data_IF_148332049162
#
_entry.id   IF_148332049162
#
_cell.length_a   1.000
_cell.length_b   1.000
_cell.length_c   1.000
_cell.angle_alpha   90.00
_cell.angle_beta   90.00
_cell.angle_gamma   90.00
#
_symmetry.space_group_name_H-M   'P 1'
#
loop_
_entity.id
_entity.type
_entity.pdbx_description
1 polymer ?
#
# COMPACT_ATOMS: atom_id res chain seq x y z
N UNK A 1 -17.26 29.36 -20.85
CA UNK A 1 -15.99 30.34 -20.45
C UNK A 1 -15.61 29.73 -18.99
N UNK A 2 -14.57 29.22 -18.75
CA UNK A 2 -14.39 28.78 -17.57
C UNK A 2 -13.78 29.89 -16.39
N UNK A 3 -14.02 29.75 -14.89
CA UNK A 3 -13.07 30.61 -13.77
C UNK A 3 -13.22 30.15 -12.92
N UNK A 4 -11.75 30.57 -12.42
CA UNK A 4 -11.08 29.95 -10.82
C UNK A 4 -11.05 30.66 -10.22
N UNK A 5 -12.20 30.17 -9.10
CA UNK A 5 -12.33 30.58 -7.46
C UNK A 5 -11.59 29.96 -6.53
N UNK A 6 -11.30 31.23 -6.16
CA UNK A 6 -9.42 31.12 -5.61
C UNK A 6 -10.29 30.97 -3.41
N UNK A 7 -11.28 30.99 -3.16
CA UNK A 7 -12.35 31.37 -2.08
C UNK A 7 -13.27 31.27 -2.02
N UNK A 8 -14.32 29.79 -0.65
CA UNK A 8 -15.18 29.81 -0.69
C UNK A 8 -16.11 30.81 -0.96
N UNK A 9 -17.46 31.63 -1.17
CA UNK A 9 -18.05 32.61 -1.02
C UNK A 9 -19.51 32.54 -1.74
N UNK A 10 -20.65 32.80 -0.63
CA UNK A 10 -21.79 32.83 -1.21
C UNK A 10 -22.36 34.14 -1.77
N UNK A 11 -22.83 34.29 -3.04
CA UNK A 11 -23.59 35.33 -3.78
C UNK A 11 -25.13 35.24 -3.50
N UNK A 12 -25.51 36.42 -2.78
CA UNK A 12 -27.01 36.79 -2.61
C UNK A 12 -27.76 37.49 -3.41
N UNK A 13 -28.66 37.38 -4.42
CA UNK A 13 -29.36 38.11 -5.65
C UNK A 13 -30.35 38.47 -4.79
N UNK A 14 -31.24 39.36 -6.14
CA UNK A 14 -32.13 40.54 -5.56
C UNK A 14 -33.59 40.11 -5.54
N UNK A 15 -33.34 38.43 -5.91
CA UNK A 15 -34.72 37.31 -6.09
C UNK A 15 -34.98 36.38 -4.78
N UNK A 16 -33.52 36.79 -3.71
CA UNK A 16 -33.50 35.92 -2.50
C UNK A 16 -32.75 34.29 -2.96
N UNK A 17 -32.46 34.54 -4.03
CA UNK A 17 -31.76 33.10 -4.63
C UNK A 17 -30.76 33.49 -3.99
N UNK A 18 -29.40 32.14 -3.52
CA UNK A 18 -27.97 31.86 -3.28
C UNK A 18 -27.76 30.97 -4.01
N UNK A 19 -26.16 31.75 -4.33
CA UNK A 19 -24.97 30.76 -5.27
C UNK A 19 -23.98 30.72 -4.37
N UNK A 20 -23.54 28.96 -4.21
CA UNK A 20 -22.27 29.43 -3.34
C UNK A 20 -21.17 29.00 -4.49
N UNK A 21 -20.00 29.73 -4.51
CA UNK A 21 -18.87 29.41 -5.25
C UNK A 21 -17.97 28.39 -4.20
N UNK A 22 -17.54 27.50 -5.00
CA UNK A 22 -16.19 26.80 -4.29
C UNK A 22 -15.13 26.76 -5.05
N UNK A 23 -14.15 26.74 -4.43
CA UNK A 23 -12.58 26.85 -4.66
C UNK A 23 -12.45 25.77 -5.63
N UNK A 24 -12.10 26.20 -6.82
CA UNK A 24 -11.92 24.84 -8.24
C UNK A 24 -11.81 25.91 -9.46
N UNK A 25 -12.05 25.11 -10.38
CA UNK A 25 -12.07 25.17 -12.10
C UNK A 25 -13.99 24.93 -12.13
N UNK A 26 -14.70 26.00 -12.59
CA UNK A 26 -15.74 25.79 -12.80
C UNK A 26 -16.64 27.20 -13.82
N UNK A 27 -17.38 26.57 -13.92
CA UNK A 27 -18.49 27.56 -15.34
C UNK A 27 -19.79 27.72 -14.99
N UNK A 28 -20.19 29.29 -14.92
CA UNK A 28 -21.37 29.61 -14.27
C UNK A 28 -22.02 30.19 -15.30
N UNK A 29 -23.13 30.57 -14.88
CA UNK A 29 -24.39 31.11 -15.97
C UNK A 29 -23.87 32.65 -16.23
N UNK A 30 -24.32 32.73 -17.03
CA UNK A 30 -23.92 34.48 -17.31
C UNK A 30 -24.85 35.31 -16.15
N UNK A 31 -26.03 35.00 -15.30
CA UNK A 31 -25.97 35.81 -14.17
C UNK A 31 -25.38 35.90 -12.90
N UNK A 32 -24.30 34.95 -13.02
CA UNK A 32 -24.09 34.71 -11.71
C UNK A 32 -22.37 35.33 -12.09
N UNK A 33 -22.11 35.14 -12.88
CA UNK A 33 -20.75 36.36 -13.69
C UNK A 33 -21.19 38.00 -13.95
N UNK A 34 -21.86 37.80 -13.69
CA UNK A 34 -22.63 39.61 -13.94
C UNK A 34 -22.87 40.33 -12.39
N UNK A 35 -22.53 38.99 -11.26
CA UNK A 35 -23.32 39.72 -9.72
C UNK A 35 -21.89 40.19 -9.20
N UNK A 36 -21.79 40.95 -8.55
CA UNK A 36 -21.16 42.52 -8.33
C UNK A 36 -19.44 42.03 -7.84
N UNK A 37 -20.10 41.09 -7.03
CA UNK A 37 -19.27 40.44 -5.92
C UNK A 37 -18.18 39.10 -6.89
N UNK A 38 -19.10 38.94 -7.46
CA UNK A 38 -18.23 37.84 -8.55
C UNK A 38 -16.77 37.74 -9.02
N UNK A 39 -16.16 38.60 -9.42
CA UNK A 39 -14.91 38.82 -9.93
C UNK A 39 -14.00 39.38 -8.66
N UNK A 40 -14.06 39.32 -7.85
CA UNK A 40 -13.86 39.31 -5.87
C UNK A 40 -13.32 38.27 -6.04
N UNK A 41 -14.31 36.68 -6.26
CA UNK A 41 -13.84 35.49 -6.37
C UNK A 41 -13.47 34.14 -7.11
N UNK A 42 -14.05 34.88 -8.12
CA UNK A 42 -13.50 34.49 -9.79
C UNK A 42 -12.99 34.94 -10.66
N UNK A 43 -11.40 34.58 -10.91
CA UNK A 43 -10.88 34.80 -12.13
C UNK A 43 -11.28 33.60 -13.49
N UNK A 44 -11.59 34.72 -14.76
CA UNK A 44 -11.96 33.75 -16.38
C UNK A 44 -10.59 32.74 -16.39
N UNK A 45 -10.86 31.87 -16.75
CA UNK A 45 -9.82 30.94 -17.23
C UNK A 45 -9.36 31.00 -19.00
N UNK A 46 -8.50 31.33 -19.75
CA UNK A 46 -8.16 30.91 -20.99
C UNK A 46 -8.13 29.54 -21.09
N UNK A 47 -9.43 29.01 -22.00
CA UNK A 47 -8.92 27.30 -21.84
C UNK A 47 -7.41 27.27 -23.31
N UNK A 48 -6.76 28.39 -23.61
CA UNK A 48 -5.79 27.92 -24.52
C UNK A 48 -4.54 28.41 -23.69
N UNK A 49 -4.49 29.05 -22.45
CA UNK A 49 -3.49 29.14 -21.38
C UNK A 49 -3.84 27.43 -20.70
N UNK A 50 -4.60 27.24 -20.49
CA UNK A 50 -4.82 25.74 -19.69
C UNK A 50 -4.40 24.82 -20.31
N UNK A 51 -4.74 24.95 -21.81
CA UNK A 51 -4.04 23.78 -22.30
C UNK A 51 -2.39 23.44 -22.76
N UNK A 52 -1.78 25.07 -22.65
CA UNK A 52 -0.40 25.32 -22.42
C UNK A 52 0.09 24.55 -21.59
N UNK A 53 -0.74 25.27 -20.53
CA UNK A 53 0.15 24.99 -18.97
C UNK A 53 -0.12 23.17 -18.77
N UNK A 54 -0.79 22.12 -19.33
CA UNK A 54 -1.25 21.05 -19.20
C UNK A 54 0.41 20.76 -20.23
N UNK A 55 -0.30 21.09 -21.18
CA UNK A 55 1.36 20.78 -22.20
C UNK A 55 3.05 21.02 -21.36
N UNK A 56 2.59 21.99 -20.65
CA UNK A 56 3.64 22.26 -20.47
C UNK A 56 3.93 22.22 -18.89
N UNK A 57 2.94 20.99 -18.17
CA UNK A 57 3.58 20.46 -16.75
C UNK A 57 4.57 19.93 -16.64
N UNK A 58 5.09 20.83 -15.61
CA UNK A 58 6.60 20.95 -15.33
C UNK A 58 7.90 19.82 -15.37
N UNK A 59 8.58 19.84 -16.25
CA UNK A 59 9.45 18.61 -16.77
C UNK A 59 9.95 18.05 -15.32
N UNK A 60 9.58 18.87 -14.26
CA UNK A 60 10.04 18.52 -12.97
C UNK A 60 8.85 16.95 -12.73
N UNK A 61 7.74 17.65 -12.76
CA UNK A 61 6.27 16.80 -12.23
C UNK A 61 6.34 15.59 -12.96
N UNK A 62 6.67 15.43 -14.39
CA UNK A 62 7.00 14.20 -15.58
C UNK A 62 8.12 12.99 -14.83
N UNK A 63 9.40 14.03 -14.73
CA UNK A 63 10.45 12.62 -14.41
C UNK A 63 10.53 12.39 -13.20
N UNK A 64 9.95 13.12 -11.88
CA UNK A 64 9.15 12.69 -10.43
C UNK A 64 8.01 11.56 -10.93
N UNK A 65 7.05 11.66 -11.83
CA UNK A 65 6.03 10.59 -12.09
C UNK A 65 7.02 9.39 -12.06
N UNK A 66 8.04 9.51 -13.81
CA UNK A 66 8.83 8.40 -13.83
C UNK A 66 9.70 7.62 -13.03
N UNK A 67 10.39 8.48 -12.19
CA UNK A 67 10.87 8.56 -11.11
C UNK A 67 10.60 6.99 -10.13
N UNK A 68 9.02 7.61 -9.48
CA UNK A 68 8.14 7.20 -8.64
C UNK A 68 7.81 5.40 -9.44
N UNK A 69 7.53 5.78 -10.83
CA UNK A 69 6.58 4.19 -11.15
C UNK A 69 7.97 3.72 -11.43
N UNK A 70 9.62 3.42 -11.58
CA UNK A 70 10.80 2.83 -11.20
C UNK A 70 10.73 2.66 -9.99
N UNK A 71 10.48 3.17 -9.06
CA UNK A 71 10.85 2.67 -7.72
C UNK A 71 9.64 1.97 -6.86
N UNK A 72 8.67 2.26 -7.38
CA UNK A 72 7.44 1.07 -6.98
C UNK A 72 7.79 -0.23 -7.92
N UNK A 73 8.08 -0.64 -9.48
CA UNK A 73 8.37 -1.25 -10.03
C UNK A 73 9.43 -2.57 -9.39
N UNK A 74 10.43 -0.98 -9.04
CA UNK A 74 11.76 -1.73 -7.87
C UNK A 74 11.71 -2.68 -7.06
N UNK A 75 10.55 -1.84 -6.19
CA UNK A 75 9.64 -2.28 -4.74
C UNK A 75 9.03 -3.03 -4.68
N UNK A 76 8.15 -3.55 -6.04
CA UNK A 76 7.56 -5.07 -6.66
C UNK A 76 8.22 -6.08 -6.72
N UNK A 77 9.65 -6.11 -7.46
CA UNK A 77 10.73 -6.71 -7.87
C UNK A 77 10.82 -7.45 -6.39
N UNK A 78 11.36 -6.56 -5.26
CA UNK A 78 11.69 -6.38 -4.56
C UNK A 78 11.19 -7.63 -3.27
N UNK A 79 9.74 -7.22 -3.55
CA UNK A 79 8.71 -8.04 -2.83
C UNK A 79 8.68 -9.75 -3.30
N UNK A 80 8.51 -9.91 -4.12
CA UNK A 80 8.52 -10.99 -5.23
C UNK A 80 9.60 -11.90 -4.80
N UNK A 81 10.71 -11.14 -4.96
CA UNK A 81 11.93 -12.08 -4.48
C UNK A 81 11.96 -12.46 -3.07
N UNK A 82 11.58 -11.67 -2.20
CA UNK A 82 11.72 -12.25 -0.54
C UNK A 82 10.49 -12.99 -0.60
N UNK A 83 9.44 -13.17 -1.34
CA UNK A 83 8.13 -13.84 -1.00
C UNK A 83 9.04 -15.23 -1.48
N UNK A 84 9.35 -15.17 -2.64
CA UNK A 84 10.17 -16.84 -2.61
C UNK A 84 11.21 -17.14 -1.91
N UNK A 85 11.65 -16.49 -1.35
CA UNK A 85 13.41 -16.52 -0.37
C UNK A 85 12.21 -17.25 0.77
N UNK A 86 11.43 -16.22 1.63
CA UNK A 86 10.58 -16.78 2.70
C UNK A 86 9.45 -18.22 2.46
N UNK A 87 9.33 -18.65 1.12
CA UNK A 87 8.61 -19.86 1.15
C UNK A 87 10.00 -20.73 0.88
N UNK A 88 11.55 -20.80 0.61
CA UNK A 88 12.11 -21.48 0.49
C UNK A 88 12.28 -21.65 1.83
N UNK A 89 12.66 -20.65 2.84
CA UNK A 89 13.55 -20.96 3.67
C UNK A 89 12.35 -21.70 4.59
N UNK A 90 10.98 -21.39 4.21
CA UNK A 90 9.69 -21.97 5.29
C UNK A 90 9.68 -23.66 4.97
N UNK A 91 9.90 -24.01 3.44
CA UNK A 91 10.01 -25.43 3.14
C UNK A 91 11.59 -26.19 4.13
N UNK A 92 12.66 -25.51 3.83
CA UNK A 92 13.65 -26.12 4.73
C UNK A 92 13.75 -25.97 5.77
N UNK A 93 13.08 -25.49 6.51
CA UNK A 93 12.59 -25.43 8.31
C UNK A 93 11.49 -26.79 8.18
N UNK A 94 10.67 -27.21 7.43
CA UNK A 94 9.61 -28.57 7.57
C UNK A 94 10.35 -29.50 6.99
N UNK A 95 11.34 -29.45 6.61
CA UNK A 95 12.45 -30.51 6.42
C UNK A 95 13.10 -30.82 6.99
N UNK A 96 13.70 -29.60 8.16
CA UNK A 96 14.41 -30.04 9.21
C UNK A 96 13.64 -30.37 10.42
N UNK A 97 12.39 -29.87 10.42
CA UNK A 97 11.83 -30.37 11.61
C UNK A 97 11.89 -31.84 11.49
N UNK A 98 10.88 -32.48 10.07
CA UNK A 98 10.81 -33.84 10.30
C UNK A 98 12.12 -35.02 9.93
N UNK A 99 13.02 -34.23 9.60
CA UNK A 99 14.46 -34.83 9.99
C UNK A 99 14.83 -35.24 11.58
N UNK A 100 14.37 -34.22 12.20
CA UNK A 100 14.73 -34.27 13.38
C UNK A 100 14.07 -35.89 14.62
N UNK A 101 12.80 -35.73 13.74
CA UNK A 101 11.90 -36.78 14.32
C UNK A 101 12.08 -38.15 13.51
N UNK A 102 13.13 -39.25 13.79
CA UNK A 102 12.61 -40.06 15.13
C UNK A 102 14.33 -40.39 15.85
N UNK A 103 14.38 -40.33 17.20
CA UNK A 103 15.29 -40.99 17.92
C UNK A 103 15.02 -40.97 18.93
N UNK A 104 14.15 -41.86 19.49
CA UNK A 104 13.62 -42.35 20.89
C UNK A 104 12.72 -43.60 20.59
N UNK A 105 12.80 -44.35 21.63
CA UNK A 105 12.32 -45.70 21.28
C UNK A 105 12.27 -46.45 20.12
N UNK A 106 13.56 -47.31 20.18
CA UNK A 106 13.66 -48.66 19.39
C UNK A 106 13.98 -49.86 20.51
N UNK A 107 13.07 -50.49 21.73
CA UNK A 107 13.66 -51.78 22.08
C UNK A 107 14.82 -53.00 21.38
N UNK A 108 15.46 -53.44 22.96
CA UNK A 108 15.95 -54.41 22.30
C UNK A 108 15.39 -55.23 23.14
N UNK A 109 15.13 -56.57 22.55
CA UNK A 109 15.42 -57.98 23.10
C UNK A 109 15.72 -59.04 21.76
N UNK A 110 15.83 -60.39 21.95
CA UNK A 110 16.48 -62.00 23.08
C UNK A 110 17.52 -62.67 22.59
N UNK A 111 16.97 -63.76 23.18
CA UNK A 111 17.31 -64.68 23.91
C UNK A 111 18.29 -65.37 24.52
N UNK A 112 17.99 -65.81 26.06
CA UNK A 112 18.43 -67.43 26.09
C UNK A 112 20.25 -67.34 26.70
N UNK A 113 20.34 -67.60 27.71
CA UNK A 113 21.19 -68.93 28.18
C UNK A 113 20.91 -69.36 29.68
N UNK A 114 20.17 -70.32 30.33
CA UNK A 114 20.56 -71.21 30.95
C UNK A 114 21.16 -71.01 32.35
N UNK A 115 20.74 -72.24 33.47
CA UNK A 115 21.42 -72.87 34.76
C UNK A 115 21.48 -72.18 35.60
N UNK A 116 21.49 -72.72 37.14
CA UNK A 116 22.70 -72.41 38.38
C UNK A 116 21.81 -72.13 39.73
N UNK A 117 21.13 -73.25 40.23
CA UNK A 117 20.87 -72.91 41.25
C UNK A 117 21.69 -72.92 42.55
N UNK A 118 21.15 -72.40 43.59
CA UNK A 118 22.06 -72.51 44.93
C UNK A 118 23.11 -70.94 44.93
N UNK A 119 22.79 -70.45 46.19
CA UNK A 119 22.79 -70.58 47.71
C UNK A 119 22.57 -69.38 48.38
N UNK A 120 22.07 -69.03 49.67
CA UNK A 120 22.13 -68.31 50.24
C UNK A 120 23.43 -68.63 51.89
N UNK A 121 24.19 -66.90 51.98
CA UNK A 121 24.72 -66.86 53.10
C UNK A 121 26.19 -66.18 53.04
N UNK A 122 26.51 -65.48 54.04
CA UNK A 122 26.28 -64.42 55.00
C UNK A 122 27.51 -64.21 55.50
N UNK A 123 26.78 -62.88 56.43
CA UNK A 123 28.27 -62.06 57.41
C UNK A 123 29.20 -61.02 57.35
N UNK A 124 29.53 -60.23 58.18
CA UNK A 124 30.39 -59.36 58.41
C UNK A 124 30.28 -58.20 59.38
#
# INVERSE_FOLDING_TARGET
>A
MKYLVSNTAILNFVDGTQVELYPGIHSFTKEVVNHWAFAAHAQPIDENELKQKDSNAPSSLKAEIKKLTAENEGLKAQLETKDATISALNNSLEEMKTKVKPNETDTKEKPEADNGKKQSSADS
#
